data_IF_245750341369
#
_entry.id   IF_245750341369
#
_cell.length_a   1.000
_cell.length_b   1.000
_cell.length_c   1.000
_cell.angle_alpha   90.00
_cell.angle_beta   90.00
_cell.angle_gamma   90.00
#
_symmetry.space_group_name_H-M   'P 1'
#
loop_
_entity.id
_entity.type
_entity.pdbx_description
1 polymer ?
#
# COMPACT_ATOMS: atom_id res chain seq x y z
N UNK A 1 2.80 26.45 -28.12
CA UNK A 1 1.71 25.46 -28.23
C UNK A 1 2.64 24.50 -27.21
N UNK A 2 2.03 23.86 -25.86
CA UNK A 2 2.35 22.76 -25.11
C UNK A 2 1.88 21.52 -24.81
N UNK A 3 0.66 21.51 -25.77
CA UNK A 3 -0.42 20.06 -26.10
C UNK A 3 0.58 18.67 -26.01
N UNK A 4 1.95 18.92 -26.71
CA UNK A 4 2.43 17.79 -26.58
C UNK A 4 3.33 17.62 -25.66
N UNK A 5 3.56 17.98 -24.68
CA UNK A 5 4.58 17.87 -22.99
C UNK A 5 3.87 17.04 -22.63
N UNK A 6 4.77 16.01 -21.94
CA UNK A 6 3.97 15.04 -21.44
C UNK A 6 3.83 15.80 -19.78
N UNK A 7 3.01 14.61 -19.17
CA UNK A 7 2.68 14.89 -17.60
C UNK A 7 3.85 15.51 -16.79
N UNK A 8 4.43 16.50 -15.96
CA UNK A 8 5.27 16.71 -15.14
C UNK A 8 5.33 18.20 -14.72
N UNK A 9 6.39 18.04 -14.16
CA UNK A 9 6.86 19.68 -13.45
C UNK A 9 7.93 20.30 -14.27
N UNK A 10 7.23 21.53 -14.76
CA UNK A 10 8.10 22.53 -16.36
C UNK A 10 8.33 23.90 -15.58
N UNK A 11 9.44 24.23 -15.63
CA UNK A 11 10.20 25.83 -15.64
C UNK A 11 9.83 26.28 -16.85
N UNK A 12 9.11 27.70 -17.29
CA UNK A 12 8.87 28.45 -18.44
C UNK A 12 10.05 29.13 -17.99
N UNK A 13 10.80 29.67 -18.63
CA UNK A 13 11.83 30.56 -19.13
C UNK A 13 11.13 31.52 -19.90
N UNK A 14 10.79 33.06 -19.63
CA UNK A 14 11.13 34.19 -20.28
C UNK A 14 12.21 35.30 -20.26
N UNK A 15 12.44 34.91 -21.19
CA UNK A 15 13.93 36.03 -21.30
C UNK A 15 13.78 36.87 -22.62
N UNK A 16 14.05 38.36 -21.55
CA UNK A 16 14.23 39.41 -22.84
C UNK A 16 15.27 39.65 -23.01
N UNK A 17 16.14 39.85 -24.17
CA UNK A 17 17.57 39.98 -24.58
C UNK A 17 17.64 41.16 -25.75
N UNK A 18 18.57 41.91 -25.44
CA UNK A 18 18.72 42.95 -25.94
C UNK A 18 18.84 43.05 -27.65
N UNK A 19 19.16 44.17 -28.96
CA UNK A 19 20.20 43.38 -30.10
C UNK A 19 21.25 43.12 -29.99
N UNK A 20 22.09 42.96 -29.00
CA UNK A 20 23.17 42.23 -28.61
C UNK A 20 23.25 40.81 -28.34
N UNK A 21 21.83 40.15 -27.63
CA UNK A 21 21.72 38.72 -27.36
C UNK A 21 22.54 39.27 -26.16
N UNK A 22 22.44 40.44 -25.17
CA UNK A 22 22.52 40.80 -23.92
C UNK A 22 20.97 40.32 -22.85
N UNK A 23 21.21 39.77 -21.69
CA UNK A 23 19.82 39.46 -21.31
C UNK A 23 19.73 40.29 -20.39
N UNK A 24 18.49 41.50 -20.77
CA UNK A 24 17.82 42.39 -19.56
C UNK A 24 16.99 42.08 -18.89
N UNK A 25 16.27 41.16 -18.83
CA UNK A 25 15.13 40.49 -17.73
C UNK A 25 15.09 39.01 -18.29
N UNK A 26 14.73 38.35 -16.75
CA UNK A 26 14.02 37.00 -16.97
C UNK A 26 12.74 36.79 -16.08
N UNK A 27 11.68 35.96 -16.21
CA UNK A 27 10.85 35.16 -15.09
C UNK A 27 10.70 33.96 -15.93
N UNK A 28 10.60 33.12 -14.07
CA UNK A 28 10.39 31.62 -14.36
C UNK A 28 9.31 31.57 -13.65
N UNK A 29 8.55 30.59 -14.43
CA UNK A 29 6.88 30.39 -13.78
C UNK A 29 6.97 29.09 -13.82
N UNK A 30 6.92 28.61 -12.50
CA UNK A 30 6.58 27.19 -12.59
C UNK A 30 5.07 26.56 -13.04
N UNK A 31 4.91 25.99 -13.81
CA UNK A 31 4.12 25.04 -14.67
C UNK A 31 4.00 23.39 -14.08
N UNK A 32 3.11 23.15 -13.53
CA UNK A 32 2.74 21.80 -13.41
C UNK A 32 1.51 21.53 -14.66
N UNK A 33 2.30 20.40 -14.99
CA UNK A 33 1.25 19.90 -16.06
C UNK A 33 0.99 18.36 -15.62
N UNK A 34 -0.97 18.02 -15.54
CA UNK A 34 -1.64 16.96 -14.95
C UNK A 34 -1.41 15.83 -16.27
N UNK A 35 -1.05 14.57 -16.40
CA UNK A 35 -1.50 14.00 -17.93
C UNK A 35 -2.81 13.24 -16.98
N UNK A 36 -3.94 13.39 -17.70
CA UNK A 36 -5.19 12.74 -17.90
C UNK A 36 -5.37 11.26 -18.24
N UNK A 37 -4.22 11.21 -19.03
CA UNK A 37 -3.87 10.07 -19.46
C UNK A 37 -2.96 8.80 -19.20
N UNK A 38 -2.94 7.70 -19.06
CA UNK A 38 -1.82 6.59 -18.57
C UNK A 38 -0.84 7.29 -17.94
N UNK A 39 -0.53 7.71 -17.10
CA UNK A 39 0.80 8.41 -16.77
C UNK A 39 2.21 7.48 -16.59
N UNK A 40 2.05 6.39 -16.29
CA UNK A 40 2.67 4.45 -16.37
C UNK A 40 3.17 4.51 -17.64
N UNK A 41 2.83 4.98 -18.44
CA UNK A 41 3.64 4.07 -19.61
C UNK A 41 4.93 4.14 -19.62
N UNK A 42 5.86 3.02 -20.47
CA UNK A 42 6.99 3.13 -20.41
C UNK A 42 7.50 4.30 -21.19
N UNK A 43 7.02 5.12 -22.30
CA UNK A 43 7.33 6.13 -22.85
C UNK A 43 7.60 7.71 -21.96
N UNK A 44 6.47 7.98 -21.04
CA UNK A 44 6.92 8.62 -20.10
C UNK A 44 7.58 8.76 -18.79
N UNK A 45 8.08 7.06 -18.60
CA UNK A 45 9.07 6.86 -17.79
C UNK A 45 10.70 7.55 -18.29
N UNK A 46 10.78 7.07 -19.54
CA UNK A 46 11.62 7.24 -20.17
C UNK A 46 12.14 8.60 -20.79
N UNK A 47 11.44 9.55 -20.80
CA UNK A 47 11.48 10.95 -20.27
C UNK A 47 12.14 11.71 -19.38
N UNK A 48 11.96 11.07 -18.29
CA UNK A 48 12.30 12.05 -16.75
C UNK A 48 13.77 11.65 -16.76
N UNK A 49 14.08 12.57 -16.46
CA UNK A 49 15.71 13.37 -16.01
C UNK A 49 15.40 13.33 -14.36
N UNK A 50 16.12 12.09 -14.13
CA UNK A 50 16.34 11.80 -12.60
C UNK A 50 17.99 12.45 -12.11
N UNK A 51 18.53 13.04 -12.75
CA UNK A 51 19.97 13.62 -12.29
C UNK A 51 19.76 14.45 -11.08
N UNK A 52 20.64 14.80 -10.14
CA UNK A 52 20.40 15.34 -9.17
C UNK A 52 19.60 14.90 -8.11
N UNK A 53 18.31 14.35 -8.79
CA UNK A 53 17.13 13.44 -7.65
C UNK A 53 17.48 12.41 -6.51
N UNK A 54 16.68 12.63 -5.67
CA UNK A 54 17.32 11.71 -4.17
C UNK A 54 17.17 10.14 -4.69
N UNK A 55 16.36 9.77 -6.03
CA UNK A 55 16.82 8.29 -6.58
C UNK A 55 17.82 8.04 -7.00
N UNK A 56 19.21 9.26 -7.61
CA UNK A 56 20.23 9.06 -8.19
C UNK A 56 21.42 8.36 -7.43
N UNK A 57 21.34 8.67 -5.87
CA UNK A 57 22.27 7.78 -5.00
C UNK A 57 22.15 6.65 -4.57
N UNK A 58 20.54 5.98 -5.40
CA UNK A 58 20.54 4.46 -4.96
C UNK A 58 21.22 3.18 -5.83
N UNK A 59 21.95 2.25 -4.99
CA UNK A 59 22.10 1.02 -5.60
C UNK A 59 21.06 0.12 -6.49
N UNK A 60 21.34 -0.72 -7.30
CA UNK A 60 20.00 -1.41 -7.64
C UNK A 60 19.22 -2.05 -6.84
N UNK A 61 20.08 -2.86 -5.44
CA UNK A 61 19.51 -3.57 -4.47
C UNK A 61 18.51 -2.46 -3.94
N UNK A 62 19.31 -1.48 -3.51
CA UNK A 62 17.95 -0.74 -2.95
C UNK A 62 16.76 -0.09 -3.50
N UNK A 63 16.56 0.25 -5.17
CA UNK A 63 15.84 -0.08 -6.24
C UNK A 63 14.61 -1.08 -6.08
N UNK A 64 15.10 -2.24 -6.53
CA UNK A 64 14.35 -3.51 -6.25
C UNK A 64 14.04 -3.54 -4.73
N UNK A 65 14.69 -3.39 -3.57
CA UNK A 65 13.58 -3.33 -2.44
C UNK A 65 12.56 -2.69 -2.13
N UNK A 66 12.74 -1.18 -2.65
CA UNK A 66 11.98 -0.19 -2.54
C UNK A 66 10.69 0.21 -3.73
N UNK A 67 11.00 -0.51 -4.85
CA UNK A 67 10.12 -0.94 -5.81
C UNK A 67 9.39 -2.14 -5.01
N UNK A 68 9.71 -3.00 -4.57
CA UNK A 68 8.88 -4.43 -3.94
C UNK A 68 7.88 -3.57 -3.10
N UNK A 69 8.78 -2.72 -1.98
CA UNK A 69 8.08 -1.99 -0.63
C UNK A 69 6.68 -1.56 -1.12
N UNK A 70 7.12 -0.79 -2.41
CA UNK A 70 5.78 0.32 -2.99
C UNK A 70 4.68 -0.37 -3.04
N UNK A 71 4.52 -1.78 -3.31
CA UNK A 71 3.28 -2.25 -4.39
C UNK A 71 2.32 -2.41 -3.49
N UNK A 72 1.82 -2.08 -2.26
CA UNK A 72 1.11 -2.53 -1.11
C UNK A 72 0.05 -1.27 -1.44
N UNK A 73 0.94 -0.06 -1.92
CA UNK A 73 0.15 1.45 -2.22
C UNK A 73 0.22 1.78 -3.95
N UNK A 74 0.86 0.47 -4.71
CA UNK A 74 0.66 1.45 -6.15
C UNK A 74 -0.91 0.58 -6.92
N UNK A 75 -0.99 1.14 -7.91
CA UNK A 75 -2.24 0.92 -8.33
C UNK A 75 -1.69 -0.15 -9.42
N UNK A 76 -2.93 -1.25 -9.84
CA UNK A 76 -2.52 -1.79 -10.69
C UNK A 76 -1.37 -1.71 -11.99
N UNK A 77 -2.05 -1.35 -12.65
CA UNK A 77 -0.72 -0.09 -13.23
C UNK A 77 0.61 -0.18 -13.02
N UNK A 78 0.69 0.14 -12.06
CA UNK A 78 2.01 0.78 -11.45
C UNK A 78 2.98 -0.86 -10.56
N UNK A 79 1.87 -1.82 -10.16
CA UNK A 79 2.69 -3.33 -9.67
C UNK A 79 3.00 -4.11 -11.39
N UNK A 80 2.15 -4.10 -12.34
CA UNK A 80 2.36 -4.44 -13.93
C UNK A 80 3.99 -4.10 -14.28
N UNK A 81 3.95 -2.55 -13.82
CA UNK A 81 5.01 -1.63 -14.80
C UNK A 81 6.79 -2.32 -13.69
N UNK A 82 6.12 -2.55 -12.21
CA UNK A 82 6.86 -2.88 -11.44
C UNK A 82 7.66 -4.13 -11.38
N UNK A 83 6.73 -5.42 -11.65
CA UNK A 83 7.04 -6.67 -12.44
C UNK A 83 7.89 -6.40 -13.31
N UNK A 84 7.51 -5.72 -14.45
CA UNK A 84 8.63 -5.33 -15.63
C UNK A 84 9.23 -4.95 -15.31
N UNK A 85 9.95 -4.26 -14.23
CA UNK A 85 11.08 -3.40 -13.60
C UNK A 85 12.10 -4.77 -13.45
N UNK A 86 11.39 -5.23 -12.51
CA UNK A 86 12.62 -6.63 -11.69
C UNK A 86 12.86 -7.39 -12.62
N UNK A 87 12.56 -7.65 -13.97
CA UNK A 87 12.96 -8.76 -14.75
C UNK A 87 13.72 -8.58 -15.70
N UNK A 88 15.11 -7.91 -15.14
CA UNK A 88 16.35 -7.37 -16.07
C UNK A 88 16.68 -6.30 -16.92
N UNK A 89 15.62 -4.98 -16.16
CA UNK A 89 15.67 -3.58 -16.79
C UNK A 89 16.64 -2.67 -16.25
N UNK A 90 17.20 -2.29 -16.95
CA UNK A 90 18.26 -1.37 -16.19
C UNK A 90 18.22 -0.38 -15.05
N UNK A 91 19.08 0.21 -14.11
CA UNK A 91 18.96 0.12 -12.94
C UNK A 91 18.29 2.21 -12.91
N UNK A 92 18.73 2.60 -14.46
CA UNK A 92 18.02 4.21 -14.54
C UNK A 92 16.36 4.30 -14.67
N UNK A 93 15.57 3.22 -15.83
CA UNK A 93 14.28 3.07 -15.42
C UNK A 93 14.57 2.64 -14.14
N UNK A 94 14.59 1.96 -13.04
CA UNK A 94 13.90 2.10 -11.83
C UNK A 94 14.03 3.43 -11.03
N UNK A 95 14.94 3.79 -11.26
CA UNK A 95 15.17 5.42 -10.64
C UNK A 95 14.05 6.09 -11.15
N UNK A 96 13.99 6.36 -12.46
CA UNK A 96 12.70 7.18 -12.86
C UNK A 96 11.79 6.62 -12.89
N UNK A 97 11.07 5.66 -12.19
CA UNK A 97 9.91 4.99 -11.74
C UNK A 97 9.72 5.43 -10.75
N UNK A 98 10.20 5.34 -9.75
CA UNK A 98 10.51 5.61 -7.99
C UNK A 98 10.09 6.84 -7.93
N UNK A 99 11.19 7.60 -9.00
CA UNK A 99 10.84 9.33 -8.35
C UNK A 99 9.43 9.94 -8.99
N UNK A 100 9.18 9.14 -10.16
CA UNK A 100 7.75 9.54 -10.68
C UNK A 100 6.86 9.33 -9.64
N UNK A 101 7.23 8.15 -9.63
CA UNK A 101 5.41 7.54 -8.39
C UNK A 101 5.66 8.47 -7.17
N UNK A 102 6.35 9.08 -6.87
CA UNK A 102 6.52 9.99 -5.70
C UNK A 102 5.98 11.38 -6.18
N UNK A 103 6.25 12.20 -6.85
CA UNK A 103 6.33 12.89 -7.98
C UNK A 103 4.43 13.04 -7.89
N UNK A 104 4.37 11.92 -8.63
CA UNK A 104 2.86 12.09 -8.50
C UNK A 104 1.35 12.01 -7.48
N UNK A 105 2.66 11.76 -6.67
CA UNK A 105 2.25 11.72 -5.12
C UNK A 105 2.14 13.01 -4.35
N UNK A 106 2.96 13.68 -4.13
CA UNK A 106 3.50 15.20 -3.79
C UNK A 106 4.22 15.43 -4.73
N UNK A 107 4.27 16.54 -5.45
CA UNK A 107 4.89 17.57 -6.88
C UNK A 107 6.02 18.30 -5.59
N UNK A 108 5.18 19.03 -4.78
CA UNK A 108 5.72 19.90 -3.96
C UNK A 108 6.85 19.38 -3.46
N UNK A 109 6.88 17.72 -2.81
CA UNK A 109 8.00 17.55 -1.87
C UNK A 109 8.38 15.97 -1.47
N UNK A 110 7.95 14.91 -2.97
CA UNK A 110 8.28 13.55 -3.19
C UNK A 110 9.20 13.20 -2.66
N UNK A 111 10.51 13.70 -2.09
CA UNK A 111 11.57 13.29 -1.16
C UNK A 111 11.02 13.21 0.29
N UNK A 112 10.32 14.10 0.92
CA UNK A 112 9.85 14.24 1.81
C UNK A 112 8.96 13.14 1.98
N UNK A 113 7.87 13.06 1.09
CA UNK A 113 6.72 11.93 1.23
C UNK A 113 7.68 10.07 0.60
N UNK A 114 8.56 10.24 0.33
CA UNK A 114 8.57 8.77 -0.04
C UNK A 114 9.60 8.26 1.89
N UNK A 115 9.92 9.72 2.20
CA UNK A 115 10.89 8.87 3.38
C UNK A 115 9.60 8.93 4.68
N UNK A 116 8.89 9.87 4.24
CA UNK A 116 7.69 8.91 5.56
C UNK A 116 7.01 7.55 4.98
N UNK A 117 6.84 7.54 4.18
CA UNK A 117 6.49 5.71 3.55
C UNK A 117 7.46 5.08 4.29
N UNK A 118 8.96 5.43 3.88
CA UNK A 118 10.01 4.32 4.25
C UNK A 118 9.88 3.90 6.01
N UNK A 119 9.55 5.23 6.43
CA UNK A 119 9.32 4.68 7.72
C UNK A 119 8.22 3.82 8.20
N UNK A 120 7.59 4.06 8.03
CA UNK A 120 6.04 3.19 7.76
C UNK A 120 6.51 1.63 7.09
N UNK A 121 7.67 1.86 6.26
CA UNK A 121 7.62 -0.01 5.99
C UNK A 121 8.54 -0.31 7.32
N UNK A 122 9.23 0.57 7.35
CA UNK A 122 10.19 -0.18 8.61
C UNK A 122 9.41 -0.70 9.79
N UNK A 123 8.16 0.19 10.49
CA UNK A 123 7.39 0.27 11.08
C UNK A 123 6.61 -1.30 10.78
N UNK A 124 6.01 -1.66 9.45
CA UNK A 124 5.59 -2.69 9.66
C UNK A 124 6.67 -3.67 9.21
N UNK A 125 7.98 -3.87 9.30
CA UNK A 125 8.96 -4.91 8.86
C UNK A 125 9.20 -5.91 10.02
N UNK A 126 9.27 -4.29 11.32
CA UNK A 126 9.32 -4.51 12.85
C UNK A 126 8.05 -5.16 13.22
N UNK A 127 6.84 -5.00 13.07
CA UNK A 127 5.55 -5.30 13.70
C UNK A 127 5.34 -6.28 13.19
N UNK A 128 5.38 -7.06 11.87
CA UNK A 128 4.37 -7.89 11.09
C UNK A 128 5.24 -8.86 10.09
N UNK A 129 6.43 -8.40 10.37
CA UNK A 129 7.62 -9.41 9.74
C UNK A 129 7.58 -10.91 10.46
N UNK A 130 8.27 -12.29 9.75
CA UNK A 130 8.93 -13.02 9.92
C UNK A 130 9.56 -13.35 9.93
N UNK A 131 10.19 -14.30 10.50
CA UNK A 131 11.61 -14.97 9.98
C UNK A 131 11.45 -15.37 7.86
N UNK A 132 10.27 -15.41 7.25
CA UNK A 132 10.75 -16.02 6.35
C UNK A 132 9.71 -14.70 5.56
N UNK A 133 9.66 -13.57 5.64
CA UNK A 133 8.63 -12.42 4.95
C UNK A 133 8.94 -11.19 5.54
N UNK A 134 9.53 -10.49 4.54
CA UNK A 134 9.13 -8.83 5.14
C UNK A 134 7.90 -8.23 5.82
N UNK A 135 7.80 -7.53 6.40
CA UNK A 135 6.48 -7.15 6.96
C UNK A 135 5.26 -6.97 5.60
N UNK A 136 5.62 -6.23 5.26
CA UNK A 136 5.30 -5.11 3.97
C UNK A 136 5.30 -5.86 3.32
N UNK A 137 5.15 -7.58 3.19
CA UNK A 137 4.88 -9.18 2.22
C UNK A 137 4.07 -9.23 2.77
N UNK A 138 3.67 -9.12 3.98
CA UNK A 138 2.16 -9.68 4.81
C UNK A 138 1.21 -9.00 4.64
N UNK A 139 0.05 -9.93 5.04
CA UNK A 139 -1.43 -9.61 4.68
C UNK A 139 -1.57 -8.14 5.62
N UNK A 140 -0.97 -8.33 6.88
CA UNK A 140 -1.31 -7.13 7.75
C UNK A 140 -0.55 -5.90 7.43
N UNK A 141 0.52 -6.33 7.14
CA UNK A 141 1.96 -5.25 6.64
C UNK A 141 1.34 -4.59 5.58
N UNK A 142 0.80 -5.27 4.40
CA UNK A 142 -0.25 -4.48 3.42
C UNK A 142 -1.38 -3.50 3.22
N UNK A 143 -1.96 -4.11 4.70
CA UNK A 143 -3.18 -3.49 5.12
C UNK A 143 -2.95 -1.97 5.54
N UNK A 144 -1.58 -2.25 6.74
CA UNK A 144 -1.38 -1.18 7.29
C UNK A 144 -0.68 -0.08 6.38
N UNK A 145 -0.04 -0.47 5.41
CA UNK A 145 0.55 0.47 4.42
C UNK A 145 -0.50 1.14 3.55
N UNK A 146 -1.50 0.10 3.08
CA UNK A 146 -2.37 0.74 2.02
C UNK A 146 -3.34 1.97 2.85
N UNK A 147 -3.79 1.96 4.05
CA UNK A 147 -5.24 2.25 4.70
C UNK A 147 -4.37 2.92 5.60
N UNK A 148 -3.76 2.38 6.65
CA UNK A 148 -3.00 3.42 7.74
C UNK A 148 -3.12 2.47 9.23
N UNK A 149 -3.13 3.27 10.01
CA UNK A 149 -2.85 2.93 11.31
C UNK A 149 -4.29 2.37 11.59
N UNK A 150 -5.18 1.17 12.29
CA UNK A 150 -6.48 0.73 12.36
C UNK A 150 -6.63 1.54 13.79
N UNK A 151 -8.24 2.06 14.19
CA UNK A 151 -9.00 2.95 14.70
C UNK A 151 -8.71 2.01 16.42
N UNK A 152 -8.79 0.93 16.23
CA UNK A 152 -8.98 -0.60 16.99
C UNK A 152 -8.45 -1.66 16.28
N UNK A 153 -7.84 -2.37 17.51
CA UNK A 153 -7.49 -4.08 17.10
C UNK A 153 -7.73 -4.85 18.39
N UNK A 154 -9.04 -5.82 17.79
CA UNK A 154 -9.40 -7.07 18.53
C UNK A 154 -7.77 -7.82 18.47
N UNK A 155 -7.90 -8.86 19.21
CA UNK A 155 -7.20 -9.70 18.73
C UNK A 155 -7.07 -11.16 20.03
N UNK A 156 -7.75 -12.42 19.49
CA UNK A 156 -7.65 -13.81 20.59
C UNK A 156 -6.62 -14.34 20.35
N UNK A 157 -5.57 -14.98 20.97
CA UNK A 157 -4.67 -16.10 20.51
C UNK A 157 -4.86 -17.05 21.21
N UNK A 158 -6.26 -17.30 22.37
CA UNK A 158 -6.25 -18.40 23.11
C UNK A 158 -8.09 -19.00 23.33
N UNK A 159 -8.53 -18.40 22.05
CA UNK A 159 -10.10 -18.62 22.21
C UNK A 159 -10.44 -20.17 21.60
N UNK A 160 -11.33 -20.95 22.77
CA UNK A 160 -11.45 -22.51 22.27
C UNK A 160 -11.84 -22.02 21.51
N UNK A 161 -11.44 -23.14 20.29
CA UNK A 161 -12.07 -23.57 19.09
C UNK A 161 -11.69 -23.13 17.75
N UNK A 162 -11.03 -21.80 17.88
CA UNK A 162 -10.78 -20.43 17.09
C UNK A 162 -9.11 -20.91 16.64
N UNK A 163 -9.03 -20.31 15.79
CA UNK A 163 -7.61 -19.89 15.26
C UNK A 163 -7.11 -18.80 15.70
N UNK A 164 -6.13 -18.50 16.05
CA UNK A 164 -5.76 -16.88 16.54
C UNK A 164 -5.49 -15.98 15.57
N UNK A 165 -6.33 -15.03 15.98
CA UNK A 165 -7.18 -13.57 15.17
C UNK A 165 -6.89 -12.63 15.67
N UNK A 166 -7.11 -11.31 14.21
CA UNK A 166 -7.36 -9.74 14.41
C UNK A 166 -7.98 -9.56 13.66
N UNK A 167 -8.87 -8.76 14.38
CA UNK A 167 -9.61 -7.58 13.54
C UNK A 167 -9.44 -6.57 13.85
N UNK A 168 -9.30 -5.87 12.82
CA UNK A 168 -8.76 -4.47 12.85
C UNK A 168 -9.90 -3.68 11.95
N UNK A 169 -10.20 -2.48 13.00
CA UNK A 169 -11.58 -1.62 12.55
C UNK A 169 -10.85 -0.38 12.24
N UNK A 170 -11.36 0.23 11.41
CA UNK A 170 -11.36 1.29 10.86
C UNK A 170 -12.53 2.19 10.74
N UNK A 171 -12.76 3.56 11.56
CA UNK A 171 -13.76 4.33 10.88
C UNK A 171 -13.87 4.72 9.87
N UNK A 172 -12.80 5.17 9.36
CA UNK A 172 -13.06 5.92 7.63
C UNK A 172 -11.71 5.39 7.25
N UNK A 173 -11.37 4.78 5.90
CA UNK A 173 -10.62 4.45 5.70
C UNK A 173 -9.81 6.00 4.45
N UNK A 174 -8.83 6.04 3.79
CA UNK A 174 -8.39 7.10 2.91
C UNK A 174 -9.66 7.43 1.60
N UNK A 175 -9.95 6.61 1.04
CA UNK A 175 -10.85 6.20 0.02
C UNK A 175 -12.47 6.61 0.49
N UNK A 176 -12.58 7.50 1.47
CA UNK A 176 -13.94 7.53 2.48
C UNK A 176 -15.02 6.83 2.61
N UNK A 177 -14.61 4.82 2.75
CA UNK A 177 -15.69 4.04 3.12
C UNK A 177 -15.65 4.39 4.54
N UNK A 178 -16.41 3.89 5.60
CA UNK A 178 -16.81 3.44 6.84
C UNK A 178 -17.02 2.72 7.28
N UNK A 179 -16.61 2.28 8.66
CA UNK A 179 -17.19 0.90 9.05
C UNK A 179 -16.58 0.24 8.47
N UNK A 180 -15.33 0.07 8.27
CA UNK A 180 -14.54 -1.20 7.89
C UNK A 180 -13.66 -2.18 8.81
N UNK A 181 -13.95 -3.11 8.33
CA UNK A 181 -13.03 -4.15 9.19
C UNK A 181 -12.14 -5.22 8.35
N UNK A 182 -11.40 -5.98 9.31
CA UNK A 182 -10.54 -6.57 8.15
C UNK A 182 -10.32 -8.06 9.20
N UNK A 183 -10.44 -8.88 8.87
CA UNK A 183 -10.16 -10.42 9.55
C UNK A 183 -8.94 -11.13 9.63
N UNK A 184 -7.89 -10.87 10.04
CA UNK A 184 -7.23 -11.76 9.85
C UNK A 184 -6.83 -12.92 10.90
N UNK A 185 -6.56 -14.51 10.28
CA UNK A 185 -6.27 -15.19 11.20
C UNK A 185 -4.71 -16.30 10.67
N UNK A 186 -4.10 -16.72 12.11
CA UNK A 186 -2.86 -17.58 11.64
C UNK A 186 -3.45 -18.71 11.61
N UNK A 187 -3.15 -19.42 10.75
CA UNK A 187 -3.55 -20.93 10.46
C UNK A 187 -2.25 -21.65 10.91
N UNK A 188 -1.15 -21.14 10.98
CA UNK A 188 -0.05 -22.30 11.43
C UNK A 188 -0.20 -22.28 12.71
N UNK A 189 -0.51 -21.13 13.58
CA UNK A 189 -0.11 -21.32 15.21
C UNK A 189 1.33 -20.95 15.81
N UNK A 190 1.88 -20.77 14.98
CA UNK A 190 3.30 -20.81 14.87
C UNK A 190 4.31 -19.20 14.37
N UNK A 191 3.56 -18.98 13.36
CA UNK A 191 4.62 -18.11 12.65
C UNK A 191 4.50 -16.46 12.74
N UNK A 192 3.55 -16.04 13.39
CA UNK A 192 2.93 -14.82 13.28
C UNK A 192 2.25 -14.30 12.02
N UNK A 193 2.25 -14.48 11.22
CA UNK A 193 1.92 -14.50 9.71
C UNK A 193 0.79 -14.75 9.90
N UNK A 194 -0.15 -13.90 9.80
CA UNK A 194 -1.68 -13.78 10.08
C UNK A 194 -1.92 -13.27 8.54
N UNK A 195 -3.21 -14.04 8.04
CA UNK A 195 -3.32 -13.99 6.57
C UNK A 195 -5.29 -13.29 6.46
N UNK A 196 -5.28 -12.59 5.59
CA UNK A 196 -6.18 -11.91 5.67
C UNK A 196 -7.41 -12.82 5.14
N UNK A 197 -8.56 -13.03 6.14
CA UNK A 197 -10.05 -13.88 5.59
C UNK A 197 -11.18 -13.79 5.08
N UNK A 198 -11.32 -12.05 5.94
CA UNK A 198 -12.36 -11.15 5.50
C UNK A 198 -12.42 -9.48 5.49
N UNK A 199 -12.87 -8.73 4.80
CA UNK A 199 -12.94 -8.04 4.99
C UNK A 199 -14.59 -7.09 3.92
N UNK A 200 -15.10 -6.16 4.59
CA UNK A 200 -16.05 -5.43 3.85
C UNK A 200 -15.48 -4.43 3.12
N UNK A 201 -14.34 -4.23 3.19
CA UNK A 201 -13.74 -2.69 2.34
C UNK A 201 -13.50 -3.34 0.74
N UNK A 202 -14.26 -2.60 -0.18
CA UNK A 202 -14.17 -2.87 -1.54
C UNK A 202 -12.91 -2.89 -1.99
N UNK A 203 -12.64 -4.00 -2.82
CA UNK A 203 -11.89 -4.55 -3.81
C UNK A 203 -11.01 -4.99 -3.13
N UNK A 204 -11.40 -5.54 -1.31
CA UNK A 204 -10.82 -6.72 -0.58
C UNK A 204 -11.42 -7.78 -0.79
N UNK A 205 -10.65 -9.34 -0.03
CA UNK A 205 -11.39 -10.43 0.52
C UNK A 205 -12.34 -10.11 0.75
N UNK A 206 -13.39 -10.86 0.29
CA UNK A 206 -14.96 -10.65 0.85
C UNK A 206 -15.80 -12.11 1.31
N UNK A 207 -15.22 -12.51 2.03
CA UNK A 207 -16.17 -13.79 2.33
C UNK A 207 -16.71 -14.09 3.90
N UNK A 208 -18.36 -14.04 3.33
CA UNK A 208 -19.42 -14.42 4.16
C UNK A 208 -19.46 -15.18 5.43
N UNK A 209 -18.65 -16.57 5.23
CA UNK A 209 -18.27 -17.59 5.97
C UNK A 209 -17.07 -17.14 6.53
N UNK A 210 -16.50 -16.16 6.78
CA UNK A 210 -15.26 -16.43 7.65
C UNK A 210 -15.08 -16.57 9.06
N UNK A 211 -16.09 -16.51 9.75
CA UNK A 211 -16.39 -16.35 11.21
C UNK A 211 -16.58 -18.40 11.12
N UNK A 212 -17.41 -19.27 10.87
CA UNK A 212 -17.47 -20.64 10.27
C UNK A 212 -16.15 -21.05 10.50
N UNK A 213 -14.79 -20.83 9.20
CA UNK A 213 -13.56 -20.67 9.02
C UNK A 213 -12.80 -20.57 9.83
N UNK A 214 -12.71 -19.97 10.85
CA UNK A 214 -12.21 -18.99 12.02
C UNK A 214 -12.37 -20.87 13.08
N UNK A 215 -13.35 -20.99 12.96
CA UNK A 215 -13.46 -22.44 14.05
C UNK A 215 -13.58 -23.78 13.08
N UNK A 216 -12.94 -23.62 12.35
CA UNK A 216 -13.00 -25.41 11.46
C UNK A 216 -12.00 -26.23 11.95
N UNK A 217 -10.79 -25.22 13.13
CA UNK A 217 -10.07 -26.02 13.99
C UNK A 217 -10.75 -27.07 14.82
N UNK A 218 -11.71 -27.08 15.18
CA UNK A 218 -12.05 -28.10 16.40
C UNK A 218 -13.72 -28.62 15.93
N UNK A 219 -14.36 -27.76 15.13
CA UNK A 219 -15.86 -27.99 14.79
C UNK A 219 -15.92 -29.30 13.88
N UNK A 220 -16.41 -30.58 14.32
CA UNK A 220 -16.83 -31.40 13.67
C UNK A 220 -17.75 -31.15 12.66
N UNK A 221 -18.38 -31.80 11.57
CA UNK A 221 -19.20 -31.17 10.51
C UNK A 221 -20.27 -31.53 10.96
N UNK A 222 -20.73 -31.55 11.77
CA UNK A 222 -22.18 -31.63 12.34
C UNK A 222 -22.44 -30.51 13.13
N UNK A 223 -21.08 -30.00 14.14
CA UNK A 223 -21.14 -28.98 14.42
C UNK A 223 -21.08 -27.78 13.71
N UNK A 224 -20.52 -27.64 12.37
CA UNK A 224 -20.34 -26.74 11.31
C UNK A 224 -21.88 -26.17 11.21
N UNK A 225 -22.92 -27.30 10.98
CA UNK A 225 -23.85 -26.85 10.36
C UNK A 225 -25.16 -26.23 11.17
N UNK A 226 -24.62 -25.77 12.97
CA UNK A 226 -25.67 -24.99 14.02
C UNK A 226 -24.75 -23.59 14.23
N UNK A 227 -23.78 -23.50 12.99
CA UNK A 227 -23.43 -21.95 13.05
C UNK A 227 -24.17 -20.95 12.54
N UNK A 228 -25.06 -21.45 11.32
CA UNK A 228 -25.84 -20.71 10.63
C UNK A 228 -27.56 -19.80 11.60
N UNK A 229 -27.26 -20.55 12.73
CA UNK A 229 -28.38 -20.25 13.10
C UNK A 229 -28.76 -20.03 14.87
N UNK A 230 -27.74 -20.27 15.22
CA UNK A 230 -27.32 -19.70 17.13
C UNK A 230 -26.31 -19.01 17.61
N UNK A 231 -26.73 -17.82 18.14
CA UNK A 231 -26.03 -17.22 18.75
C UNK A 231 -24.84 -18.25 19.81
N UNK A 232 -23.73 -18.90 19.23
CA UNK A 232 -22.92 -19.55 20.12
C UNK A 232 -22.54 -18.79 21.48
N UNK A 233 -23.53 -18.92 22.68
CA UNK A 233 -23.20 -18.77 23.92
C UNK A 233 -22.05 -19.30 24.41
N UNK A 234 -20.93 -18.28 24.59
CA UNK A 234 -19.48 -18.66 25.56
C UNK A 234 -19.87 -19.32 26.29
N UNK A 235 -20.44 -20.54 27.08
CA UNK A 235 -20.51 -21.52 27.74
C UNK A 235 -20.12 -20.71 29.39
N UNK A 236 -18.80 -19.88 29.02
CA UNK A 236 -18.17 -19.15 30.38
C UNK A 236 -18.92 -17.74 30.20
N UNK A 237 -19.83 -16.66 29.57
CA UNK A 237 -20.31 -15.83 29.79
C UNK A 237 -19.20 -14.76 29.63
N UNK A 238 -18.17 -14.62 28.43
CA UNK A 238 -17.38 -13.76 28.13
C UNK A 238 -17.85 -13.45 26.75
N UNK A 239 -17.82 -11.64 26.27
CA UNK A 239 -17.92 -11.65 25.13
C UNK A 239 -17.14 -12.37 24.21
N UNK A 240 -17.05 -12.96 22.91
CA UNK A 240 -15.83 -12.97 22.49
C UNK A 240 -15.16 -11.60 21.52
N UNK A 241 -14.07 -11.88 21.46
CA UNK A 241 -13.52 -10.59 20.62
C UNK A 241 -14.34 -10.42 19.23
N UNK A 242 -14.60 -11.79 18.38
CA UNK A 242 -15.19 -11.32 17.19
C UNK A 242 -16.68 -10.40 17.19
N UNK A 243 -17.13 -10.44 18.12
CA UNK A 243 -18.62 -9.49 18.90
C UNK A 243 -18.45 -8.51 18.88
N UNK A 244 -17.24 -7.70 18.91
CA UNK A 244 -17.06 -6.38 19.10
C UNK A 244 -17.29 -5.82 17.95
N UNK A 245 -17.50 -6.21 16.78
CA UNK A 245 -17.69 -5.16 15.64
C UNK A 245 -18.22 -6.10 14.50
N UNK A 246 -19.34 -6.00 14.11
CA UNK A 246 -20.15 -6.31 13.40
C UNK A 246 -19.48 -5.17 11.75
N UNK A 247 -19.09 -6.25 10.75
CA UNK A 247 -18.73 -5.60 9.10
C UNK A 247 -19.11 -6.29 8.32
#
# INVERSE_FOLDING_TARGET
>A
DITDLPGGNYNLVIEVRNKKNELIAQKKVFIQRANTGAINSWENIKMINTSGTFTDAYSEEQLNYFLDSIKPVATESDRNLIESLSARVEPYMKKKFLYNFWVERDPNDPYKKWLQYLERVKEVNKSFGTPSRAGYKTDRGRVYLQYGQPYDIVSSVNEPGAYPYEIWYYTTLPDRQTNIGFAFYEPSMVSNDYILMHSNARGELHDERWKVKLYENVASPSEMLDFDNTEVEDKIGGYRAIDMYEF
#
